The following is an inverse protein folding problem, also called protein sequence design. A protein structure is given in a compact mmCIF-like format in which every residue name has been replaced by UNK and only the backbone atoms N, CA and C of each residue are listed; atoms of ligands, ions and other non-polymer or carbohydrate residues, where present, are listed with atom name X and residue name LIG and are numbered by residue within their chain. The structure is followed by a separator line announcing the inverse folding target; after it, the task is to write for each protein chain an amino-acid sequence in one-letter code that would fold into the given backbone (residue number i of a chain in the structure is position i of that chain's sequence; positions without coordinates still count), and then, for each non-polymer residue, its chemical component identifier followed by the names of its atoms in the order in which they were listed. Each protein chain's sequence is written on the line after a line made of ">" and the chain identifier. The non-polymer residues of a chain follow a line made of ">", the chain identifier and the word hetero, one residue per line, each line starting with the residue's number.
data_IF_558079081911
#
_entry.id   IF_558079081911
#
_cell.length_a   1.000
_cell.length_b   1.000
_cell.length_c   1.000
_cell.angle_alpha   90.00
_cell.angle_beta   90.00
_cell.angle_gamma   90.00
#
_symmetry.space_group_name_H-M   'P 1'
#
loop_
_entity.id
_entity.type
_entity.pdbx_description
1 polymer ?
#
# COMPACT_ATOMS: atom_id res chain seq x y z
N UNK A 1 5.66 86.25 -26.00
CA UNK A 1 4.57 86.00 -24.94
C UNK A 1 4.24 84.51 -24.55
N UNK A 2 4.58 84.45 -22.86
CA UNK A 2 4.30 83.61 -22.14
C UNK A 2 4.47 82.19 -22.09
N UNK A 3 5.32 81.19 -21.71
CA UNK A 3 5.27 80.27 -20.41
C UNK A 3 4.39 78.98 -20.62
N UNK A 4 5.31 78.16 -20.76
CA UNK A 4 4.71 77.25 -19.62
C UNK A 4 5.86 75.93 -19.31
N UNK A 5 7.12 76.21 -18.17
CA UNK A 5 7.62 75.43 -17.35
C UNK A 5 7.07 73.95 -16.86
N UNK A 6 7.50 72.51 -17.10
CA UNK A 6 6.95 71.50 -16.46
C UNK A 6 7.62 70.09 -17.22
N UNK A 7 8.40 69.71 -16.63
CA UNK A 7 8.51 69.38 -15.30
C UNK A 7 8.98 67.70 -16.06
N UNK A 8 10.05 67.03 -16.67
CA UNK A 8 10.14 65.68 -16.61
C UNK A 8 10.77 65.13 -15.20
N UNK A 9 9.43 64.46 -14.58
CA UNK A 9 10.00 63.61 -13.49
C UNK A 9 9.85 62.00 -14.09
N UNK A 10 11.17 61.62 -14.05
CA UNK A 10 11.71 60.59 -13.64
C UNK A 10 10.86 59.52 -12.88
N UNK A 11 9.81 59.00 -13.44
CA UNK A 11 9.12 57.94 -12.71
C UNK A 11 10.14 56.68 -12.51
N UNK A 12 10.77 56.72 -11.37
CA UNK A 12 11.49 54.76 -10.92
C UNK A 12 10.20 54.66 -10.39
N UNK A 13 10.14 53.16 -11.64
CA UNK A 13 9.05 52.02 -10.91
C UNK A 13 10.34 51.66 -10.32
N UNK A 14 10.30 51.25 -8.75
CA UNK A 14 10.70 50.49 -7.82
C UNK A 14 9.92 49.18 -7.89
N UNK A 15 10.25 48.21 -8.45
CA UNK A 15 9.97 46.88 -8.79
C UNK A 15 10.73 46.43 -7.56
N UNK A 16 9.43 46.69 -5.88
CA UNK A 16 9.75 45.76 -4.95
C UNK A 16 9.62 44.62 -5.17
N UNK A 17 10.29 43.29 -5.47
CA UNK A 17 9.86 42.01 -5.37
C UNK A 17 9.86 41.26 -3.76
N UNK A 18 8.72 41.53 -3.69
CA UNK A 18 8.51 40.75 -2.42
C UNK A 18 8.89 39.31 -2.57
N UNK A 19 10.07 38.87 -2.03
CA UNK A 19 10.11 37.34 -2.03
C UNK A 19 9.65 37.04 -0.65
N UNK A 20 8.10 36.66 -0.58
CA UNK A 20 7.21 36.01 0.58
C UNK A 20 8.08 34.62 0.31
N UNK A 21 9.60 34.36 1.23
CA UNK A 21 9.83 33.15 1.36
C UNK A 21 9.26 32.88 2.47
N UNK A 22 7.88 31.79 2.55
CA UNK A 22 7.62 30.76 3.10
C UNK A 22 8.51 29.78 3.20
N UNK A 23 10.06 30.32 4.51
CA UNK A 23 10.08 28.44 5.16
C UNK A 23 9.30 28.17 5.92
N UNK A 24 9.09 26.85 5.16
CA UNK A 24 8.45 25.90 6.46
C UNK A 24 8.83 25.45 7.65
N UNK A 25 8.33 26.15 8.47
CA UNK A 25 8.83 26.03 9.91
C UNK A 25 9.24 24.57 9.92
N UNK A 26 10.26 23.89 9.41
CA UNK A 26 10.77 22.53 9.97
C UNK A 26 10.39 22.63 11.97
N UNK A 27 9.42 22.30 12.39
CA UNK A 27 9.78 21.97 13.87
C UNK A 27 9.47 20.64 13.75
N UNK A 28 11.14 20.39 14.05
CA UNK A 28 11.90 18.97 14.25
C UNK A 28 10.80 18.18 15.37
N UNK A 29 9.92 17.49 14.91
CA UNK A 29 9.28 16.66 15.86
C UNK A 29 9.85 15.75 16.73
N UNK A 30 9.60 16.42 18.31
CA UNK A 30 10.66 15.77 19.22
C UNK A 30 9.89 14.24 18.77
N UNK A 31 10.77 12.99 18.77
CA UNK A 31 10.79 12.33 19.29
C UNK A 31 10.50 12.18 20.56
N UNK A 32 8.57 11.17 20.24
CA UNK A 32 8.36 11.08 21.76
C UNK A 32 9.18 10.23 22.91
N UNK A 33 9.42 10.28 23.98
CA UNK A 33 10.01 9.37 25.04
C UNK A 33 9.84 8.03 24.90
N UNK A 34 10.67 7.34 24.77
CA UNK A 34 10.17 5.65 24.51
C UNK A 34 9.18 5.17 26.04
N UNK A 35 9.22 5.87 27.06
CA UNK A 35 8.40 5.26 27.99
C UNK A 35 6.89 5.69 28.29
N UNK A 36 6.23 6.72 27.50
CA UNK A 36 4.69 7.21 27.10
C UNK A 36 3.97 5.88 26.85
N UNK A 37 4.76 4.65 25.84
CA UNK A 37 3.83 4.26 24.72
C UNK A 37 3.78 2.40 25.75
N UNK A 38 4.22 2.52 26.64
CA UNK A 38 4.13 1.04 27.44
C UNK A 38 2.79 0.53 28.07
N UNK A 39 1.73 1.45 28.18
CA UNK A 39 0.75 1.56 28.92
C UNK A 39 -0.68 1.21 27.83
N UNK A 40 -0.15 0.79 26.91
CA UNK A 40 -1.32 0.13 25.88
C UNK A 40 -1.06 -1.34 25.95
N UNK A 41 -0.46 -2.24 26.67
CA UNK A 41 -1.04 -3.51 26.22
C UNK A 41 -2.37 -3.96 27.15
N UNK A 42 -3.54 -3.78 26.35
CA UNK A 42 -5.02 -3.57 26.68
C UNK A 42 -5.24 -4.77 25.93
N UNK A 43 -5.80 -5.84 26.28
CA UNK A 43 -6.84 -6.82 25.68
C UNK A 43 -6.34 -7.26 23.72
N UNK A 44 -5.44 -8.16 24.20
CA UNK A 44 -5.75 -9.30 22.58
C UNK A 44 -6.65 -10.24 22.50
N UNK A 45 -7.84 -8.98 21.89
CA UNK A 45 -9.08 -10.17 21.49
C UNK A 45 -8.18 -10.84 20.66
N UNK A 46 -8.70 -12.22 19.80
CA UNK A 46 -8.34 -12.39 19.07
C UNK A 46 -8.60 -12.19 17.81
N UNK A 47 -8.08 -11.15 17.23
CA UNK A 47 -7.24 -10.60 15.99
C UNK A 47 -7.90 -12.14 14.95
N UNK A 48 -9.71 -11.70 14.71
CA UNK A 48 -10.36 -12.19 13.59
C UNK A 48 -9.75 -11.82 11.98
N UNK A 49 -9.07 -12.71 11.23
CA UNK A 49 -8.18 -12.64 9.96
C UNK A 49 -9.35 -12.55 8.88
N UNK A 50 -9.47 -11.45 8.26
CA UNK A 50 -10.60 -11.35 7.24
C UNK A 50 -10.00 -12.70 6.09
N UNK A 51 -11.26 -12.92 5.54
CA UNK A 51 -11.77 -14.24 4.35
C UNK A 51 -11.97 -13.08 3.27
N UNK A 52 -12.17 -12.36 3.41
CA UNK A 52 -12.08 -10.92 2.19
C UNK A 52 -11.25 -9.99 2.13
N UNK A 53 -10.64 -9.27 1.24
CA UNK A 53 -10.07 -8.54 1.19
C UNK A 53 -10.48 -7.41 -0.14
N UNK A 54 -10.56 -5.97 -0.36
CA UNK A 54 -10.78 -5.37 -1.49
C UNK A 54 -9.11 -4.59 -1.92
N UNK A 55 -9.32 -4.81 -3.62
CA UNK A 55 -7.94 -3.52 -3.91
C UNK A 55 -8.86 -2.85 -5.02
N UNK A 56 -8.77 -1.65 -4.68
CA UNK A 56 -8.23 -0.66 -6.01
C UNK A 56 -7.44 -0.61 -7.07
N UNK A 57 -7.97 -0.79 -8.55
CA UNK A 57 -7.65 -1.01 -9.52
C UNK A 57 -7.76 0.17 -10.60
N UNK A 58 -7.05 0.71 -11.48
CA UNK A 58 -7.66 0.95 -13.04
C UNK A 58 -7.69 0.14 -13.92
N UNK A 59 -7.58 -1.16 -13.95
CA UNK A 59 -7.31 -2.15 -14.28
C UNK A 59 -8.61 -2.47 -15.04
N UNK A 60 -9.16 -2.93 -16.14
CA UNK A 60 -10.32 -3.28 -16.53
C UNK A 60 -10.38 -4.84 -15.74
N UNK A 61 -11.41 -5.44 -15.92
CA UNK A 61 -11.36 -6.78 -15.50
C UNK A 61 -11.19 -7.79 -16.18
N UNK A 62 -11.28 -7.89 -17.17
CA UNK A 62 -10.76 -8.51 -18.52
C UNK A 62 -8.94 -8.74 -18.73
N UNK A 63 -8.51 -7.58 -18.48
CA UNK A 63 -6.86 -6.98 -18.34
C UNK A 63 -6.18 -8.04 -17.75
N UNK A 64 -6.97 -7.94 -16.17
CA UNK A 64 -6.48 -8.72 -14.71
C UNK A 64 -6.89 -10.41 -15.12
N UNK A 65 -7.69 -10.52 -16.11
CA UNK A 65 -7.80 -11.95 -16.09
C UNK A 65 -6.73 -12.13 -17.13
N UNK A 66 -6.61 -11.79 -18.09
CA UNK A 66 -5.88 -11.96 -19.06
C UNK A 66 -4.12 -11.86 -18.54
N UNK A 67 -3.83 -11.09 -17.38
CA UNK A 67 -2.71 -11.40 -16.63
C UNK A 67 -2.60 -12.35 -15.84
N UNK A 68 -3.46 -13.39 -15.62
CA UNK A 68 -3.57 -14.37 -14.64
C UNK A 68 -3.83 -13.90 -12.88
N UNK A 69 -4.53 -12.34 -12.93
CA UNK A 69 -4.34 -11.85 -11.75
C UNK A 69 -3.70 -10.38 -11.83
N UNK A 70 -3.52 -9.87 -10.07
CA UNK A 70 -2.64 -8.97 -10.05
C UNK A 70 -1.29 -9.42 -9.95
N UNK A 71 0.04 -8.92 -10.79
CA UNK A 71 1.60 -9.14 -10.12
C UNK A 71 1.61 -8.20 -9.40
N UNK A 72 2.69 -8.30 -8.68
CA UNK A 72 3.90 -6.99 -8.10
C UNK A 72 4.71 -6.29 -9.44
N UNK A 73 4.43 -5.30 -9.15
CA UNK A 73 5.20 -4.16 -9.96
C UNK A 73 6.52 -4.32 -9.58
N UNK A 74 7.12 -5.25 -10.42
CA UNK A 74 8.44 -5.39 -10.70
C UNK A 74 8.94 -6.17 -11.70
N UNK A 75 9.95 -6.19 -12.01
CA UNK A 75 10.38 -7.57 -12.58
C UNK A 75 11.60 -8.68 -11.90
N UNK A 76 11.12 -9.69 -12.23
CA UNK A 76 11.56 -11.19 -11.01
C UNK A 76 13.19 -11.64 -12.16
N UNK A 77 13.48 -11.75 -10.39
CA UNK A 77 13.85 -11.30 -9.77
C UNK A 77 14.26 -9.47 -9.48
N UNK A 78 13.80 -8.95 -8.54
CA UNK A 78 13.32 -7.56 -8.58
C UNK A 78 15.16 -7.10 -7.96
N UNK A 79 15.42 -6.07 -8.92
CA UNK A 79 16.89 -5.74 -8.89
C UNK A 79 17.32 -5.17 -7.79
N UNK A 80 16.28 -4.77 -6.87
CA UNK A 80 17.18 -4.32 -5.41
C UNK A 80 16.74 -4.75 -4.28
N UNK A 81 17.00 -5.40 -3.19
CA UNK A 81 16.80 -5.80 -2.08
C UNK A 81 15.75 -5.32 -1.08
N UNK A 82 15.89 -4.43 -1.22
CA UNK A 82 14.50 -3.35 -1.11
C UNK A 82 13.10 -3.32 -1.59
N UNK A 83 13.41 -4.09 -2.45
CA UNK A 83 11.59 -4.67 -3.24
C UNK A 83 11.29 -5.55 -2.12
N UNK A 84 11.56 -6.70 -1.62
CA UNK A 84 11.70 -7.31 -0.44
C UNK A 84 10.95 -7.11 0.70
N UNK A 85 11.16 -5.61 1.51
CA UNK A 85 10.91 -5.31 2.30
C UNK A 85 9.20 -4.77 2.67
N UNK A 86 8.31 -5.26 3.34
CA UNK A 86 7.47 -4.47 3.77
C UNK A 86 7.17 -2.80 3.91
N UNK A 87 8.03 -2.22 4.59
CA UNK A 87 8.02 -1.14 5.27
C UNK A 87 8.96 -0.03 3.55
N UNK A 88 9.16 -0.95 2.61
CA UNK A 88 9.39 0.00 1.51
C UNK A 88 8.23 0.31 0.85
N UNK A 89 7.69 -0.94 0.90
CA UNK A 89 6.35 -1.26 0.12
C UNK A 89 5.57 -0.13 0.47
N UNK A 90 5.33 -0.12 1.57
CA UNK A 90 3.79 0.78 2.34
C UNK A 90 4.14 2.30 1.87
N UNK A 91 5.60 2.46 2.27
CA UNK A 91 6.17 4.14 2.22
C UNK A 91 6.24 4.39 0.46
N UNK A 92 5.70 3.63 -0.61
CA UNK A 92 6.61 3.69 -1.83
C UNK A 92 7.47 3.62 -2.24
N UNK A 93 8.56 3.37 -1.63
CA UNK A 93 10.20 4.11 -2.05
C UNK A 93 10.96 3.48 -2.82
N UNK A 94 10.22 2.01 -2.75
CA UNK A 94 11.11 1.45 -3.86
C UNK A 94 10.54 1.73 -5.21
N UNK A 95 12.03 2.05 -6.14
CA UNK A 95 11.96 2.17 -7.02
C UNK A 95 12.66 1.88 -8.15
N UNK A 96 12.87 1.29 -9.28
CA UNK A 96 13.67 0.54 -10.22
C UNK A 96 14.61 1.79 -10.61
N UNK A 97 15.85 2.09 -10.16
CA UNK A 97 16.42 3.43 -10.76
C UNK A 97 16.62 2.91 -12.60
N UNK A 98 16.58 2.56 -13.15
CA UNK A 98 16.75 2.32 -14.38
C UNK A 98 15.28 2.74 -15.49
N UNK A 99 14.37 2.30 -14.63
CA UNK A 99 12.90 2.53 -15.13
C UNK A 99 12.15 4.02 -14.45
N UNK A 100 12.67 4.23 -13.03
CA UNK A 100 11.93 4.90 -11.93
C UNK A 100 10.25 4.52 -12.09
N UNK A 101 10.11 3.19 -12.09
CA UNK A 101 9.14 2.65 -11.69
C UNK A 101 9.15 1.56 -10.28
N UNK A 102 8.00 1.87 -9.71
CA UNK A 102 7.87 0.79 -8.37
C UNK A 102 8.72 -0.19 -8.56
N UNK A 103 9.42 -0.86 -7.87
CA UNK A 103 9.94 -2.19 -7.88
C UNK A 103 9.46 -3.07 -6.04
N UNK A 104 8.26 -3.34 -6.35
CA UNK A 104 8.24 -4.45 -4.72
C UNK A 104 7.52 -5.76 -5.49
N UNK A 105 7.71 -6.96 -4.45
CA UNK A 105 7.43 -8.33 -4.77
C UNK A 105 6.03 -8.35 -4.04
N UNK A 106 5.39 -7.50 -3.37
CA UNK A 106 4.12 -7.32 -3.06
C UNK A 106 2.85 -6.33 -3.68
N UNK A 107 1.17 -6.99 -3.64
CA UNK A 107 0.53 -6.26 -4.29
C UNK A 107 -0.88 -6.17 -3.13
N UNK A 108 -0.89 -4.75 -3.07
CA UNK A 108 -1.79 -4.32 -1.81
C UNK A 108 -3.26 -4.77 -1.62
N UNK A 109 -3.92 -4.96 -0.99
CA UNK A 109 -5.14 -4.98 -0.46
C UNK A 109 -5.74 -4.57 1.00
N UNK A 110 -7.05 -4.21 1.25
CA UNK A 110 -7.12 -3.94 2.15
C UNK A 110 -8.75 -4.47 2.38
N UNK A 111 -9.12 -4.07 3.66
CA UNK A 111 -10.84 -4.74 4.56
C UNK A 111 -11.14 -3.70 4.52
N UNK A 112 -11.14 -2.56 3.83
CA UNK A 112 -11.96 -0.83 4.10
C UNK A 112 -12.08 -0.96 2.27
N UNK A 113 -13.68 -1.19 2.18
CA UNK A 113 -14.08 -0.61 0.65
C UNK A 113 -13.78 0.54 0.57
N UNK A 114 -14.00 1.74 1.17
CA UNK A 114 -13.94 2.91 1.07
C UNK A 114 -12.08 3.44 0.36
N UNK A 115 -11.46 2.45 1.38
CA UNK A 115 -10.05 2.85 1.05
C UNK A 115 -9.85 2.20 -0.35
N UNK A 116 -9.91 0.92 -0.98
CA UNK A 116 -10.23 0.26 -2.13
C UNK A 116 -10.64 1.31 -2.89
N UNK A 117 -11.98 2.13 -2.99
CA UNK A 117 -12.96 2.71 -3.52
C UNK A 117 -11.57 4.05 -4.29
N UNK A 118 -10.82 5.03 -2.81
CA UNK A 118 -10.29 5.80 -3.19
C UNK A 118 -8.96 5.27 -3.56
N UNK A 119 -8.44 4.36 -3.92
CA UNK A 119 -7.27 3.84 -5.25
C UNK A 119 -7.76 3.46 -6.07
N UNK A 120 -9.07 2.60 -6.69
CA UNK A 120 -9.58 2.90 -7.67
C UNK A 120 -10.24 4.26 -8.56
N UNK A 121 -10.43 5.63 -7.90
CA UNK A 121 -10.80 6.41 -8.33
C UNK A 121 -10.02 7.83 -8.43
N UNK A 122 -8.79 7.55 -7.76
CA UNK A 122 -8.08 8.76 -7.38
C UNK A 122 -7.70 9.01 -8.73
N UNK A 123 -7.76 10.75 -8.68
CA UNK A 123 -7.14 11.16 -10.20
C UNK A 123 -7.51 10.60 -11.22
N UNK A 124 -8.73 9.38 -11.85
CA UNK A 124 -8.90 8.95 -12.77
C UNK A 124 -10.32 9.91 -13.10
N UNK A 125 -10.42 10.55 -13.80
CA UNK A 125 -11.63 10.80 -15.06
C UNK A 125 -12.37 10.19 -15.40
N UNK A 126 -11.94 8.66 -15.69
CA UNK A 126 -12.54 7.43 -15.94
C UNK A 126 -12.82 6.52 -14.88
N UNK A 127 -12.77 6.87 -13.93
CA UNK A 127 -12.64 5.93 -12.46
C UNK A 127 -12.25 4.50 -12.56
N UNK A 128 -12.65 3.77 -12.10
CA UNK A 128 -11.85 2.39 -11.73
C UNK A 128 -12.92 1.50 -11.15
N UNK A 129 -11.87 0.10 -11.05
CA UNK A 129 -12.64 -1.03 -10.30
C UNK A 129 -12.20 -1.09 -9.15
N UNK A 130 -12.80 -1.68 -8.02
CA UNK A 130 -12.76 -2.28 -6.67
C UNK A 130 -13.26 -3.35 -7.16
N UNK A 131 -12.36 -4.27 -6.51
CA UNK A 131 -12.44 -5.89 -6.70
C UNK A 131 -12.21 -6.88 -4.67
N UNK A 132 -13.00 -7.26 -5.09
CA UNK A 132 -13.51 -8.39 -3.86
C UNK A 132 -12.43 -9.42 -4.41
N UNK A 133 -12.22 -9.68 -3.11
CA UNK A 133 -11.07 -10.85 -3.47
C UNK A 133 -11.14 -11.82 -2.07
N UNK A 134 -10.86 -13.16 -2.30
CA UNK A 134 -11.14 -14.45 -1.61
C UNK A 134 -9.30 -14.04 -0.75
N UNK A 135 -9.24 -14.09 0.63
CA UNK A 135 -7.89 -13.92 1.26
C UNK A 135 -7.23 -15.01 1.21
N UNK A 136 -5.79 -14.96 0.67
CA UNK A 136 -4.79 -16.35 0.80
C UNK A 136 -3.83 -16.30 1.84
N UNK A 137 -2.88 -16.87 2.42
CA UNK A 137 -1.77 -16.95 3.27
C UNK A 137 -0.54 -15.99 2.79
N UNK A 138 -0.57 -16.53 1.31
CA UNK A 138 0.22 -15.06 1.26
C UNK A 138 0.65 -13.85 1.30
N UNK A 139 -1.06 -13.25 1.77
CA UNK A 139 -1.53 -12.58 2.09
C UNK A 139 -1.19 -11.72 3.46
N UNK A 140 -0.14 -10.88 4.07
CA UNK A 140 0.35 -10.68 5.10
C UNK A 140 0.01 -9.25 5.70
N UNK A 141 -0.66 -9.19 7.05
CA UNK A 141 -0.84 -8.03 7.77
C UNK A 141 -0.20 -7.26 8.46
N UNK A 142 0.10 -5.59 7.28
CA UNK A 142 1.22 -5.24 7.45
C UNK A 142 0.91 -4.75 9.04
N UNK A 143 0.02 -4.40 9.79
CA UNK A 143 0.09 -3.55 10.72
C UNK A 143 0.64 -4.82 11.77
N UNK A 144 0.36 -5.68 11.73
CA UNK A 144 0.79 -6.82 12.40
C UNK A 144 2.38 -7.51 12.61
N UNK A 145 2.97 -6.93 11.01
CA UNK A 145 4.59 -6.76 10.79
C UNK A 145 4.84 -5.43 11.17
N UNK A 146 4.55 -4.26 10.98
CA UNK A 146 4.90 -2.87 11.46
C UNK A 146 4.84 -2.43 12.64
N UNK A 147 3.64 -3.31 13.18
CA UNK A 147 3.11 -2.42 14.80
C UNK A 147 3.04 -1.21 14.83
N UNK A 148 3.35 -0.64 15.86
CA UNK A 148 3.47 0.91 16.34
C UNK A 148 4.50 1.77 15.14
N UNK A 149 5.02 1.02 13.83
CA UNK A 149 5.20 1.93 13.04
C UNK A 149 4.96 1.94 12.09
N UNK A 150 3.33 1.41 11.83
CA UNK A 150 2.35 1.23 10.61
C UNK A 150 2.72 2.57 10.21
N UNK A 151 2.99 3.19 8.46
CA UNK A 151 2.82 4.69 8.41
C UNK A 151 1.44 5.00 8.29
N UNK A 152 0.27 4.37 7.70
CA UNK A 152 -1.09 4.14 7.48
C UNK A 152 -1.61 3.05 7.82
N UNK A 153 -1.87 3.20 9.47
CA UNK A 153 -2.84 1.82 10.40
C UNK A 153 -4.25 2.04 9.58
N UNK A 154 -4.77 2.97 9.45
CA UNK A 154 -6.14 3.15 9.16
C UNK A 154 -6.69 2.76 7.68
N UNK A 155 -5.17 2.76 6.51
CA UNK A 155 -5.39 1.55 5.15
C UNK A 155 -6.45 0.55 5.82
N UNK A 156 -5.53 -0.07 6.86
CA UNK A 156 -5.94 -1.85 7.03
C UNK A 156 -5.13 -2.48 6.33
N UNK A 157 -4.03 -1.94 5.60
CA UNK A 157 -3.30 -2.67 4.33
C UNK A 157 -2.70 -4.07 4.88
N UNK A 158 -2.81 -5.26 3.88
CA UNK A 158 -2.59 -6.28 3.49
C UNK A 158 -1.64 -6.58 2.15
N UNK A 159 -0.38 -7.25 2.08
CA UNK A 159 0.29 -7.27 0.98
C UNK A 159 0.43 -8.81 0.78
N UNK A 160 -0.32 -8.69 -0.19
CA UNK A 160 0.03 -10.08 -1.23
C UNK A 160 1.52 -10.69 -1.82
N UNK A 161 2.32 -11.21 -0.78
CA UNK A 161 3.33 -11.68 -1.49
C UNK A 161 3.38 -12.10 -2.72
N UNK A 162 3.93 -11.95 -4.09
CA UNK A 162 4.10 -12.50 -5.04
C UNK A 162 3.11 -12.62 -5.86
N UNK A 163 1.58 -11.82 -5.90
CA UNK A 163 0.56 -11.41 -6.47
C UNK A 163 -0.34 -12.04 -5.87
N UNK A 164 -1.94 -11.93 -6.56
CA UNK A 164 -3.30 -12.00 -6.12
C UNK A 164 -3.80 -13.00 -7.24
N UNK A 165 -4.01 -14.09 -7.63
CA UNK A 165 -4.52 -15.04 -8.52
C UNK A 165 -5.68 -14.20 -9.32
N UNK A 166 -6.16 -14.42 -10.16
CA UNK A 166 -7.43 -14.31 -10.84
C UNK A 166 -8.45 -15.13 -10.32
N UNK A 167 -8.37 -16.37 -9.82
CA UNK A 167 -9.21 -17.20 -9.20
C UNK A 167 -9.55 -16.74 -7.95
N UNK A 168 -8.73 -16.21 -7.03
CA UNK A 168 -9.01 -15.10 -5.69
C UNK A 168 -10.21 -14.18 -6.00
N UNK A 169 -10.10 -13.54 -7.22
CA UNK A 169 -11.18 -12.80 -7.46
C UNK A 169 -12.84 -12.71 -7.34
N UNK A 170 -13.77 -12.66 -6.58
CA UNK A 170 -14.77 -13.39 -6.24
C UNK A 170 -15.65 -12.05 -7.34
N UNK A 171 -15.49 -11.31 -7.28
CA UNK A 171 -16.54 -10.25 -8.11
C UNK A 171 -15.46 -8.76 -8.49
N UNK A 172 -16.32 -7.42 -8.86
CA UNK A 172 -15.55 -6.40 -8.70
C UNK A 172 -16.89 -5.52 -9.00
N UNK A 173 -16.77 -4.55 -8.89
CA UNK A 173 -17.81 -3.11 -9.00
C UNK A 173 -16.77 -2.20 -10.18
N UNK A 174 -17.32 -1.33 -10.85
CA UNK A 174 -17.02 -0.13 -11.36
C UNK A 174 -17.45 1.17 -10.62
N UNK A 175 -16.54 2.16 -10.28
CA UNK A 175 -16.56 3.35 -9.61
C UNK A 175 -16.45 4.48 -10.91
N UNK A 176 -17.12 5.35 -11.01
CA UNK A 176 -17.20 6.30 -11.78
C UNK A 176 -15.85 7.43 -11.19
N UNK A 177 -15.41 8.06 -11.63
CA UNK A 177 -14.18 9.06 -11.84
C UNK A 177 -14.21 10.14 -10.24
N UNK A 178 -15.85 10.79 -10.46
CA UNK A 178 -16.13 11.47 -9.33
C UNK A 178 -16.76 10.85 -8.74
N UNK A 179 -16.58 9.77 -8.00
CA UNK A 179 -16.77 8.62 -6.80
C UNK A 179 -16.15 9.15 -5.68
N UNK A 180 -18.00 9.99 -4.95
CA UNK A 180 -17.55 10.78 -3.80
C UNK A 180 -17.76 9.73 -2.63
N UNK A 181 -18.12 8.61 -2.45
CA UNK A 181 -18.62 7.92 -1.51
C UNK A 181 -17.62 7.63 -0.57
N UNK A 182 -16.85 8.61 0.11
CA UNK A 182 -15.48 8.29 0.82
C UNK A 182 -16.35 8.44 2.83
N UNK A 183 -17.33 7.38 2.83
CA UNK A 183 -17.53 7.19 3.90
C UNK A 183 -16.99 5.98 4.43
N UNK A 184 -15.36 6.35 5.10
CA UNK A 184 -14.20 5.35 5.42
C UNK A 184 -14.48 4.62 6.37
N UNK A 185 -15.77 5.04 7.25
CA UNK A 185 -15.76 4.27 8.44
C UNK A 185 -17.01 3.55 8.44
N UNK A 186 -17.61 2.91 7.26
CA UNK A 186 -18.47 1.74 7.25
C UNK A 186 -18.62 1.62 5.89
N UNK A 187 -17.72 0.42 5.81
CA UNK A 187 -17.29 -0.33 4.59
C UNK A 187 -18.31 -1.02 4.21
N UNK A 188 -18.61 -1.81 5.33
CA UNK A 188 -19.95 -3.15 5.06
C UNK A 188 -21.27 -2.07 4.62
N UNK A 189 -22.01 -1.49 4.55
CA UNK A 189 -22.82 -0.26 4.76
C UNK A 189 -22.36 0.11 3.05
N UNK A 190 -21.35 0.70 2.56
CA UNK A 190 -20.99 1.22 1.37
C UNK A 190 -20.76 -0.13 0.17
N UNK A 191 -20.25 -1.29 0.85
CA UNK A 191 -20.58 -2.16 -0.52
C UNK A 191 -21.84 -2.50 -0.77
N UNK A 192 -22.67 -2.63 0.21
CA UNK A 192 -24.02 -3.25 0.32
C UNK A 192 -24.87 -2.18 -0.33
N UNK A 193 -24.80 -1.04 -0.45
CA UNK A 193 -25.54 0.50 -1.25
C UNK A 193 -24.91 0.01 -2.57
N UNK A 194 -23.49 -0.63 -3.06
CA UNK A 194 -23.89 -0.36 -4.00
C UNK A 194 -23.38 -2.27 -4.67
N UNK A 195 -24.31 -2.95 -3.66
CA UNK A 195 -24.33 -4.42 -4.14
C UNK A 195 -25.20 -4.72 -5.68
N UNK A 196 -26.03 -3.67 -5.82
CA UNK A 196 -26.06 -3.85 -7.64
C UNK A 196 -25.49 -3.75 -8.53
N UNK A 197 -24.06 -3.00 -8.48
CA UNK A 197 -23.07 -3.38 -9.17
C UNK A 197 -22.29 -4.15 -9.46
N UNK A 198 -22.64 -5.16 -8.34
CA UNK A 198 -21.48 -6.15 -8.51
C UNK A 198 -21.37 -7.32 -9.51
N UNK A 199 -20.13 -7.15 -9.95
CA UNK A 199 -20.63 -8.36 -11.22
C UNK A 199 -19.36 -9.82 -10.44
N UNK A 200 -20.27 -10.96 -10.40
CA UNK A 200 -19.43 -12.14 -10.02
C UNK A 200 -18.44 -12.36 -11.06
N UNK A 201 -17.14 -13.12 -10.48
CA UNK A 201 -16.52 -13.66 -11.83
C UNK A 201 -17.09 -14.92 -11.46
N UNK A 202 -17.16 -15.28 -12.78
CA UNK A 202 -17.26 -17.20 -13.63
C UNK A 202 -16.37 -17.93 -12.89
N UNK A 203 -14.92 -17.40 -13.05
CA UNK A 203 -13.57 -18.01 -12.66
C UNK A 203 -13.76 -18.25 -11.16
N UNK A 204 -13.86 -17.58 -10.50
CA UNK A 204 -14.15 -17.69 -9.28
C UNK A 204 -13.37 -18.98 -8.36
N UNK A 205 -12.50 -19.51 -7.55
CA UNK A 205 -12.12 -20.84 -7.18
C UNK A 205 -12.82 -20.73 -5.62
N UNK A 206 -13.99 -21.53 -5.53
CA UNK A 206 -14.60 -21.82 -4.14
C UNK A 206 -13.50 -22.30 -3.25
N UNK A 207 -12.29 -22.84 -4.00
CA UNK A 207 -11.21 -23.41 -2.99
C UNK A 207 -10.38 -21.98 -2.18
N UNK A 208 -10.48 -21.14 -2.11
CA UNK A 208 -10.24 -19.65 -1.45
C UNK A 208 -10.56 -19.47 -0.34
N UNK A 209 -12.94 -20.45 -0.69
CA UNK A 209 -13.13 -19.86 0.77
C UNK A 209 -12.87 -20.48 2.04
N UNK A 210 -11.91 -21.40 1.53
CA UNK A 210 -11.45 -22.26 3.10
C UNK A 210 -10.00 -21.20 3.58
N UNK A 211 -9.75 -20.59 3.21
CA UNK A 211 -8.13 -19.77 3.27
C UNK A 211 -8.75 -18.32 3.97
N UNK A 212 -7.75 -18.10 4.36
CA UNK A 212 -7.69 -16.87 5.19
C UNK A 212 -6.32 -15.72 5.47
N UNK A 213 -5.96 -14.63 5.34
CA UNK A 213 -4.83 -13.93 5.29
C UNK A 213 -3.71 -14.81 6.37
N UNK A 214 -2.66 -14.09 6.16
CA UNK A 214 -1.32 -14.46 7.25
C UNK A 214 -1.05 -13.51 8.54
N UNK A 215 -1.42 -13.95 9.59
CA UNK A 215 -0.64 -12.94 10.86
C UNK A 215 1.01 -12.04 10.20
N UNK A 216 0.84 -10.98 10.92
CA UNK A 216 2.23 -10.48 10.62
C UNK A 216 3.45 -10.64 10.80
N UNK A 217 4.23 -10.99 9.80
CA UNK A 217 5.28 -11.46 9.48
C UNK A 217 7.04 -10.42 9.78
N UNK A 218 6.72 -10.18 11.29
CA UNK A 218 8.26 -9.13 11.14
C UNK A 218 9.41 -9.47 10.61
N UNK A 219 10.00 -10.37 10.16
CA UNK A 219 11.08 -11.17 9.35
C UNK A 219 10.71 -10.24 8.24
N UNK A 220 9.59 -10.07 7.72
CA UNK A 220 9.77 -9.43 6.17
C UNK A 220 9.22 -7.96 6.53
N UNK A 221 9.61 -7.42 7.24
CA UNK A 221 9.11 -5.80 7.46
C UNK A 221 10.48 -4.91 6.67
N UNK A 222 11.24 -5.35 6.45
CA UNK A 222 12.44 -5.09 5.99
C UNK A 222 12.87 -3.42 6.09
N UNK A 223 13.21 -2.79 7.37
CA UNK A 223 13.50 -1.71 7.57
C UNK A 223 14.74 -1.18 7.05
N UNK A 224 15.01 -0.16 6.21
CA UNK A 224 16.34 0.62 5.37
C UNK A 224 16.56 1.64 5.61
N UNK A 225 17.33 2.65 5.80
CA UNK A 225 17.88 3.95 5.71
C UNK A 225 17.56 4.31 6.85
N UNK A 226 16.97 5.87 7.29
CA UNK A 226 16.38 6.12 8.35
C UNK A 226 15.62 5.24 9.29
N UNK A 227 15.22 4.56 8.58
CA UNK A 227 14.32 3.42 9.57
C UNK A 227 14.93 2.27 10.31
N UNK A 228 16.14 1.79 9.87
CA UNK A 228 17.62 0.72 10.73
C UNK A 228 17.41 0.34 11.47
N UNK A 229 17.30 1.50 12.80
CA UNK A 229 17.34 1.60 13.83
C UNK A 229 16.37 0.68 14.48
N UNK A 230 15.02 0.67 13.50
CA UNK A 230 13.88 -0.19 14.07
C UNK A 230 13.81 -1.94 14.56
N UNK A 231 14.98 -2.49 13.42
CA UNK A 231 15.29 -3.16 13.07
C UNK A 231 15.86 -4.10 14.56
N UNK A 232 16.37 -2.89 15.45
CA UNK A 232 17.20 -3.64 16.61
C UNK A 232 16.11 -3.93 17.76
N UNK A 233 15.10 -3.32 17.86
CA UNK A 233 13.99 -3.74 18.59
C UNK A 233 13.11 -4.94 18.70
N UNK A 234 12.56 -5.67 19.57
CA UNK A 234 11.99 -6.97 19.59
C UNK A 234 10.57 -6.62 18.64
N UNK A 235 9.98 -7.59 18.07
CA UNK A 235 10.80 -8.55 17.54
C UNK A 235 11.33 -8.66 16.50
N UNK A 236 11.42 -7.51 15.75
CA UNK A 236 12.53 -7.60 14.71
C UNK A 236 14.09 -7.56 15.05
N UNK A 237 14.39 -7.60 16.12
CA UNK A 237 15.73 -8.15 16.35
C UNK A 237 16.20 -9.27 16.11
N UNK A 238 15.44 -10.26 16.25
CA UNK A 238 15.37 -11.85 16.12
C UNK A 238 15.52 -12.07 14.73
N UNK A 239 15.35 -11.05 14.02
CA UNK A 239 15.88 -11.74 12.62
C UNK A 239 16.78 -10.12 11.69
N UNK A 240 17.76 -10.83 11.65
CA UNK A 240 18.81 -10.11 10.81
C UNK A 240 18.08 -8.73 9.55
N UNK A 241 17.36 -8.26 9.86
CA UNK A 241 17.29 -7.74 8.58
C UNK A 241 17.60 -6.88 7.91
N UNK A 242 19.04 -5.81 7.83
CA UNK A 242 19.86 -5.46 7.34
C UNK A 242 20.85 -5.85 6.84
N UNK A 243 20.86 -7.69 6.78
CA UNK A 243 22.00 -7.75 6.11
C UNK A 243 21.14 -8.14 4.55
N UNK A 244 21.75 -7.83 3.64
CA UNK A 244 21.45 -8.54 2.16
C UNK A 244 21.09 -9.49 1.78
N UNK A 245 20.30 -9.92 1.01
CA UNK A 245 20.08 -11.24 1.11
C UNK A 245 18.53 -12.01 2.35
N UNK A 246 19.14 -11.65 2.95
CA UNK A 246 17.99 -12.22 4.30
C UNK A 246 16.16 -12.16 4.29
N UNK A 247 15.96 -10.92 3.43
CA UNK A 247 14.58 -10.97 2.88
C UNK A 247 14.27 -11.79 2.21
N UNK A 248 14.97 -11.69 0.43
CA UNK A 248 14.64 -12.86 -0.46
C UNK A 248 14.74 -14.32 0.39
N UNK A 249 15.14 -14.98 0.96
CA UNK A 249 15.47 -16.04 1.92
C UNK A 249 14.16 -16.35 2.92
N UNK A 250 13.97 -14.97 3.58
CA UNK A 250 12.32 -15.04 4.47
C UNK A 250 11.26 -15.23 3.47
N UNK A 251 11.21 -14.06 2.48
CA UNK A 251 10.11 -14.45 1.32
C UNK A 251 9.81 -16.05 1.04
N UNK A 252 11.13 -16.15 0.57
CA UNK A 252 10.65 -17.85 0.12
C UNK A 252 10.75 -18.77 1.10
N UNK A 253 11.40 -18.42 2.54
CA UNK A 253 10.92 -20.00 3.66
C UNK A 253 9.01 -19.67 3.60
N UNK A 254 9.08 -18.37 4.20
CA UNK A 254 7.45 -17.89 4.36
C UNK A 254 6.54 -18.64 3.24
N UNK A 255 6.68 -18.28 1.78
CA UNK A 255 5.98 -19.01 0.58
C UNK A 255 6.06 -20.00 0.72
N UNK A 256 7.18 -20.36 0.54
CA UNK A 256 7.68 -22.13 1.35
C UNK A 256 6.79 -22.77 2.03
N UNK A 257 6.38 -22.66 3.32
CA UNK A 257 5.72 -23.14 4.43
C UNK A 257 4.23 -22.82 4.02
N UNK A 258 3.69 -22.17 3.25
CA UNK A 258 2.72 -22.43 2.44
C UNK A 258 2.16 -23.41 1.71
N UNK A 259 3.23 -23.90 0.38
CA UNK A 259 2.73 -24.68 0.20
C UNK A 259 1.84 -24.79 -0.98
N UNK A 260 0.89 -25.46 -0.61
CA UNK A 260 0.02 -25.95 -1.87
C UNK A 260 -1.42 -24.93 -1.89
N UNK A 261 -0.85 -24.31 -0.19
CA UNK A 261 -2.38 -23.87 0.58
C UNK A 261 -2.05 -22.21 -0.84
N UNK A 262 -1.66 -21.96 -1.56
CA UNK A 262 -0.99 -21.07 -2.22
C UNK A 262 -0.77 -21.39 -4.10
N UNK A 263 -0.67 -22.51 -3.76
CA UNK A 263 0.03 -23.08 -5.02
C UNK A 263 1.71 -22.53 -5.69
N UNK A 264 1.83 -22.60 -4.68
CA UNK A 264 3.91 -22.37 -4.63
C UNK A 264 4.03 -23.55 -5.31
N UNK A 265 5.15 -23.24 -6.57
CA UNK A 265 5.31 -23.73 -7.94
C UNK A 265 7.06 -23.73 -7.52
N UNK A 266 7.81 -22.88 -6.61
CA UNK A 266 8.98 -22.88 -6.55
C UNK A 266 9.30 -21.55 -7.32
N UNK A 267 8.91 -20.53 -7.17
CA UNK A 267 9.02 -19.07 -8.38
C UNK A 267 8.18 -18.20 -8.21
N UNK A 268 8.52 -17.12 -8.17
CA UNK A 268 7.71 -16.03 -8.02
C UNK A 268 7.48 -15.15 -10.01
N UNK A 269 6.80 -14.28 -10.00
CA UNK A 269 5.17 -14.36 -8.92
C UNK A 269 4.44 -15.45 -9.35
N UNK A 270 3.59 -15.55 -8.07
CA UNK A 270 2.25 -16.43 -7.57
C UNK A 270 1.52 -16.22 -9.15
N UNK A 271 0.96 -15.53 -9.72
CA UNK A 271 -0.03 -15.32 -10.89
C UNK A 271 0.16 -15.80 -12.04
#
# INVERSE_FOLDING_TARGET
>A
MASTTRGLGLQTCILVLVFAIWAPSCTAGRIPSIDARNNQVSSRAERIYPNYVFRGDKRHPMVVKDAGGFSPNSAFPPLSPWAWGIWNHVLNIVVNPSSGRRSTVYVSATTSFGVAAEYATNQSVDGGWVYDISAAPNMVDVQGTLMNYTPRPEDEEYVALGGIYWSQVAGWMYLPGNYSGYEWMDSTREFVALSDRYVRNPDFWKYWDAQTVSPGQPQLAGFYGEAAPLGQLLPWKLYPLERAGTLPDYALEFVSGLGNAVNWSGSFPLV
#
